data_IF_556343772371
#
_entry.id   IF_556343772371
#
_cell.length_a   1.000
_cell.length_b   1.000
_cell.length_c   1.000
_cell.angle_alpha   90.00
_cell.angle_beta   90.00
_cell.angle_gamma   90.00
#
_symmetry.space_group_name_H-M   'P 1'
#
loop_
_entity.id
_entity.type
_entity.pdbx_description
1 polymer ?
#
# COMPACT_ATOMS: atom_id res chain seq x y z
N UNK A 1 29.87 -28.31 -35.09
CA UNK A 1 30.32 -26.93 -34.83
C UNK A 1 29.85 -26.74 -33.52
N UNK A 2 30.79 -26.97 -32.33
CA UNK A 2 30.48 -26.57 -30.58
C UNK A 2 30.29 -24.87 -30.65
N UNK A 3 29.16 -24.16 -30.42
CA UNK A 3 29.29 -22.99 -30.21
C UNK A 3 29.82 -23.06 -29.08
N UNK A 4 31.24 -22.07 -28.66
CA UNK A 4 31.86 -21.69 -27.76
C UNK A 4 30.71 -21.57 -26.45
N UNK A 5 30.49 -21.86 -25.25
CA UNK A 5 29.98 -21.53 -24.18
C UNK A 5 30.67 -20.48 -23.46
N UNK A 6 31.50 -20.02 -23.84
CA UNK A 6 32.31 -18.84 -23.09
C UNK A 6 32.07 -17.54 -23.84
N UNK A 7 30.99 -16.91 -24.58
CA UNK A 7 30.19 -15.32 -24.24
C UNK A 7 30.64 -15.08 -22.77
N UNK A 8 31.92 -14.64 -22.63
CA UNK A 8 31.68 -13.35 -21.49
C UNK A 8 30.41 -12.80 -21.11
N UNK A 9 30.02 -12.95 -19.79
CA UNK A 9 28.67 -12.39 -19.74
C UNK A 9 29.08 -10.84 -19.39
N UNK A 10 29.25 -9.88 -20.25
CA UNK A 10 29.25 -8.08 -20.38
C UNK A 10 28.24 -7.76 -18.95
N UNK A 11 28.52 -8.19 -17.99
CA UNK A 11 27.07 -7.39 -16.47
C UNK A 11 27.24 -5.73 -17.07
N UNK A 12 28.02 -5.35 -17.46
CA UNK A 12 28.23 -3.43 -17.49
C UNK A 12 27.34 -3.19 -18.89
N UNK A 13 27.41 -3.99 -19.71
CA UNK A 13 26.38 -3.65 -21.22
C UNK A 13 24.91 -4.02 -21.07
N UNK A 14 24.68 -5.27 -19.52
CA UNK A 14 23.18 -5.20 -19.75
C UNK A 14 22.73 -4.08 -18.61
N UNK A 15 23.84 -4.08 -17.61
CA UNK A 15 23.37 -2.68 -16.79
C UNK A 15 23.05 -1.31 -17.77
N UNK A 16 23.57 -0.88 -18.38
CA UNK A 16 23.39 -0.06 -19.16
C UNK A 16 22.17 -0.02 -20.09
N UNK A 17 21.59 -1.44 -20.51
CA UNK A 17 20.41 -1.29 -21.47
C UNK A 17 19.26 -1.39 -20.09
N UNK A 18 19.50 -2.28 -19.03
CA UNK A 18 18.32 -2.02 -18.20
C UNK A 18 18.34 -0.67 -17.43
N UNK A 19 19.58 0.44 -17.49
CA UNK A 19 19.04 2.13 -16.81
C UNK A 19 18.71 2.84 -18.31
N UNK A 20 19.07 2.49 -19.33
CA UNK A 20 18.25 2.65 -20.89
C UNK A 20 16.72 1.97 -20.85
N UNK A 21 15.99 1.20 -20.10
CA UNK A 21 14.40 0.93 -20.56
C UNK A 21 14.09 1.54 -19.51
N UNK A 22 14.81 1.09 -18.02
CA UNK A 22 14.37 2.23 -16.87
C UNK A 22 13.48 4.16 -16.94
N UNK A 23 15.02 4.15 -17.88
CA UNK A 23 14.54 5.85 -18.04
C UNK A 23 13.32 6.11 -19.18
N UNK A 24 13.36 5.30 -20.25
CA UNK A 24 11.86 5.67 -21.07
C UNK A 24 10.45 4.81 -20.23
N UNK A 25 10.56 4.25 -19.11
CA UNK A 25 9.54 4.02 -18.63
C UNK A 25 8.13 4.83 -18.31
N UNK A 26 7.18 5.02 -19.02
CA UNK A 26 6.30 5.67 -18.57
C UNK A 26 5.30 4.81 -18.59
N UNK A 27 3.62 5.50 -17.96
CA UNK A 27 2.47 4.86 -17.94
C UNK A 27 1.98 4.21 -18.96
N UNK A 28 2.59 4.81 -20.52
CA UNK A 28 1.65 4.69 -21.87
C UNK A 28 2.34 3.39 -22.12
N UNK A 29 3.75 3.10 -21.75
CA UNK A 29 4.59 1.93 -22.53
C UNK A 29 5.07 1.14 -21.31
N UNK A 30 4.04 1.05 -20.65
CA UNK A 30 4.58 0.30 -19.80
C UNK A 30 4.47 -1.24 -19.53
N UNK A 31 3.96 -2.00 -20.45
CA UNK A 31 3.68 -3.01 -20.56
C UNK A 31 5.04 -3.27 -21.33
N UNK A 32 5.00 -2.61 -22.65
CA UNK A 32 6.32 -3.06 -23.45
C UNK A 32 7.42 -3.04 -22.87
N UNK A 33 7.93 -1.95 -21.78
CA UNK A 33 9.04 -1.86 -21.33
C UNK A 33 9.28 -2.98 -20.12
N UNK A 34 8.60 -3.33 -19.57
CA UNK A 34 8.26 -4.26 -18.38
C UNK A 34 8.55 -5.66 -19.03
N UNK A 35 7.60 -6.26 -20.29
CA UNK A 35 7.67 -7.42 -20.75
C UNK A 35 9.46 -7.61 -21.47
N UNK A 36 10.02 -6.23 -21.57
CA UNK A 36 11.27 -6.84 -22.19
C UNK A 36 12.50 -6.53 -21.19
N UNK A 37 12.23 -5.72 -20.15
CA UNK A 37 12.89 -5.61 -18.97
C UNK A 37 12.91 -7.16 -18.21
N UNK A 38 11.41 -7.65 -17.61
CA UNK A 38 11.43 -9.11 -17.43
C UNK A 38 11.69 -10.25 -18.39
N UNK A 39 11.69 -10.16 -19.44
CA UNK A 39 12.70 -10.99 -20.84
C UNK A 39 14.16 -10.81 -20.84
N UNK A 40 14.80 -9.90 -20.23
CA UNK A 40 16.28 -9.42 -20.26
C UNK A 40 16.54 -10.17 -18.62
N UNK A 41 15.79 -9.91 -17.82
CA UNK A 41 16.11 -10.52 -16.40
C UNK A 41 16.03 -11.96 -15.95
N UNK A 42 15.03 -12.42 -16.79
CA UNK A 42 15.12 -14.28 -16.91
C UNK A 42 15.84 -14.50 -17.92
N UNK A 43 16.25 -14.32 -18.72
CA UNK A 43 17.42 -14.13 -19.50
C UNK A 43 19.02 -14.51 -18.81
N UNK A 44 18.72 -13.68 -17.97
CA UNK A 44 20.42 -13.35 -16.71
C UNK A 44 20.01 -13.96 -15.67
N UNK A 45 18.78 -14.52 -15.29
CA UNK A 45 18.95 -15.09 -14.13
C UNK A 45 19.07 -16.82 -14.72
N UNK A 46 18.67 -17.49 -15.82
CA UNK A 46 19.36 -18.69 -16.67
C UNK A 46 20.36 -18.82 -16.65
N UNK A 47 21.27 -17.72 -16.99
CA UNK A 47 22.34 -17.73 -16.91
C UNK A 47 23.68 -17.29 -15.41
N UNK A 48 22.70 -17.73 -14.62
CA UNK A 48 23.43 -17.19 -13.16
C UNK A 48 23.90 -15.96 -12.85
N UNK A 49 23.39 -14.60 -13.69
CA UNK A 49 24.04 -13.48 -13.46
C UNK A 49 23.23 -12.91 -12.38
N UNK A 50 23.40 -13.12 -11.43
CA UNK A 50 22.72 -12.47 -10.10
C UNK A 50 23.25 -10.54 -9.47
N UNK A 51 24.65 -10.64 -9.98
CA UNK A 51 25.14 -8.90 -10.11
C UNK A 51 24.20 -8.47 -10.80
N UNK A 52 23.30 -8.87 -12.18
CA UNK A 52 22.32 -7.99 -12.71
C UNK A 52 20.84 -7.59 -12.16
N UNK A 53 21.03 -8.75 -11.33
CA UNK A 53 19.49 -8.75 -10.93
C UNK A 53 19.51 -7.83 -9.46
N UNK A 54 21.25 -7.92 -9.18
CA UNK A 54 21.04 -6.87 -7.64
C UNK A 54 21.11 -5.66 -8.26
N UNK A 55 21.77 -5.18 -9.57
CA UNK A 55 22.39 -4.04 -9.80
C UNK A 55 21.15 -3.11 -10.27
N UNK A 56 19.79 -3.88 -10.99
CA UNK A 56 18.84 -3.82 -11.11
C UNK A 56 17.99 -3.14 -10.05
N UNK A 57 17.28 -4.14 -8.95
CA UNK A 57 17.18 -3.57 -7.50
C UNK A 57 17.65 -2.41 -7.01
N UNK A 58 18.78 -2.09 -7.45
CA UNK A 58 19.46 -1.07 -6.60
C UNK A 58 19.25 0.43 -7.80
N UNK A 59 19.36 0.64 -8.78
CA UNK A 59 18.82 0.50 -10.38
C UNK A 59 17.49 1.82 -9.78
N UNK A 60 16.32 0.62 -9.44
CA UNK A 60 15.48 1.02 -9.29
C UNK A 60 15.24 1.44 -7.82
N UNK A 61 15.39 1.10 -7.03
CA UNK A 61 15.42 1.96 -5.45
C UNK A 61 15.78 3.18 -5.76
N UNK A 62 17.04 3.70 -6.78
CA UNK A 62 17.37 4.97 -6.62
C UNK A 62 17.19 5.66 -7.47
N UNK A 63 16.21 4.94 -8.55
CA UNK A 63 14.99 5.96 -9.71
C UNK A 63 13.98 6.37 -8.81
N UNK A 64 13.26 5.13 -7.38
CA UNK A 64 11.59 5.70 -7.36
C UNK A 64 12.32 6.76 -5.92
N UNK A 65 13.77 7.50 -5.59
CA UNK A 65 14.61 7.55 -4.80
C UNK A 65 14.46 9.25 -5.86
N UNK A 66 15.16 9.53 -6.56
CA UNK A 66 15.18 10.21 -7.53
C UNK A 66 13.14 11.05 -8.21
N UNK A 67 12.94 10.59 -8.87
CA UNK A 67 11.67 10.28 -9.69
C UNK A 67 10.59 9.77 -8.28
N UNK A 68 9.84 10.47 -7.30
CA UNK A 68 8.63 9.85 -6.56
C UNK A 68 7.61 10.23 -7.56
N UNK A 69 7.39 10.99 -8.33
CA UNK A 69 6.23 10.81 -9.30
C UNK A 69 5.92 9.75 -9.84
N UNK A 70 7.18 9.35 -10.17
CA UNK A 70 7.09 7.76 -10.80
C UNK A 70 6.96 6.53 -9.89
N UNK A 71 7.39 6.58 -8.72
CA UNK A 71 7.58 5.47 -7.39
C UNK A 71 6.44 4.11 -7.29
N UNK A 72 5.01 4.50 -7.53
CA UNK A 72 4.06 3.73 -7.72
C UNK A 72 4.60 2.85 -9.01
N UNK A 73 4.77 3.08 -10.37
CA UNK A 73 5.06 2.59 -11.44
C UNK A 73 6.31 1.87 -11.42
N UNK A 74 7.24 2.80 -10.45
CA UNK A 74 8.45 1.38 -10.06
C UNK A 74 7.87 0.20 -9.25
N UNK A 75 7.21 0.53 -7.67
CA UNK A 75 7.08 -0.62 -7.19
C UNK A 75 5.96 -1.67 -7.98
N UNK A 76 5.14 -1.14 -9.44
CA UNK A 76 4.39 -2.06 -9.94
C UNK A 76 4.88 -2.77 -11.35
N UNK A 77 6.03 -2.47 -10.98
CA UNK A 77 6.89 -2.81 -12.40
C UNK A 77 7.99 -4.22 -11.20
N UNK A 78 8.34 -3.81 -10.25
CA UNK A 78 9.16 -4.67 -9.27
C UNK A 78 8.55 -5.59 -8.91
N UNK A 79 6.58 -5.83 -8.83
CA UNK A 79 5.70 -6.92 -8.33
C UNK A 79 5.89 -7.77 -9.74
N UNK A 80 5.92 -6.91 -11.06
CA UNK A 80 5.93 -8.22 -12.26
C UNK A 80 7.38 -8.61 -12.82
N UNK A 81 8.08 -7.99 -12.07
CA UNK A 81 9.51 -8.80 -12.12
C UNK A 81 9.66 -9.49 -11.27
N UNK A 82 9.56 -10.06 -9.90
CA UNK A 82 8.94 -10.45 -9.07
C UNK A 82 8.43 -11.77 -9.25
N UNK A 83 7.20 -11.86 -9.74
CA UNK A 83 6.39 -13.31 -10.64
C UNK A 83 6.61 -13.55 -11.25
N UNK A 84 7.54 -13.12 -12.22
CA UNK A 84 8.00 -13.45 -13.50
C UNK A 84 9.27 -14.24 -13.36
N UNK A 85 9.82 -13.86 -12.53
CA UNK A 85 11.21 -14.66 -11.62
C UNK A 85 11.26 -15.87 -10.89
N UNK A 86 9.92 -15.22 -9.88
CA UNK A 86 9.47 -16.69 -9.48
C UNK A 86 9.34 -17.91 -10.11
N UNK A 87 8.47 -17.42 -11.62
CA UNK A 87 7.63 -18.30 -12.38
C UNK A 87 8.64 -19.28 -12.94
N UNK A 88 9.68 -18.84 -13.18
CA UNK A 88 10.78 -19.02 -13.88
C UNK A 88 11.48 -19.86 -12.95
N UNK A 89 12.14 -19.31 -11.56
CA UNK A 89 12.20 -20.57 -10.49
C UNK A 89 11.67 -21.72 -10.53
N UNK A 90 10.58 -21.75 -10.16
CA UNK A 90 9.52 -23.15 -10.32
C UNK A 90 9.22 -23.79 -11.38
N UNK A 91 9.53 -23.12 -12.55
CA UNK A 91 10.03 -23.73 -13.80
C UNK A 91 11.07 -24.66 -13.79
N UNK A 92 12.21 -23.74 -13.41
CA UNK A 92 13.41 -24.60 -13.15
C UNK A 92 13.75 -25.53 -12.04
N UNK A 93 12.86 -25.51 -11.18
CA UNK A 93 12.68 -26.54 -9.74
C UNK A 93 11.94 -27.69 -10.21
N UNK A 94 11.02 -27.72 -10.98
CA UNK A 94 10.27 -28.33 -12.02
C UNK A 94 10.63 -29.67 -12.86
N UNK A 95 11.61 -29.05 -13.68
CA UNK A 95 12.55 -29.54 -14.56
C UNK A 95 14.01 -30.03 -13.88
N UNK A 96 14.00 -29.97 -13.12
CA UNK A 96 15.23 -30.87 -12.36
C UNK A 96 15.05 -31.67 -10.87
N UNK A 97 13.54 -33.24 -11.24
CA UNK A 97 13.50 -33.77 -10.83
C UNK A 97 12.89 -33.24 -9.23
N UNK A 98 12.93 -32.04 -8.77
CA UNK A 98 12.73 -31.17 -7.49
C UNK A 98 13.84 -31.59 -6.72
N UNK A 99 15.06 -32.18 -6.76
CA UNK A 99 16.17 -31.96 -5.90
C UNK A 99 17.24 -31.29 -6.16
N UNK A 100 16.70 -30.17 -6.80
CA UNK A 100 18.02 -29.12 -7.02
C UNK A 100 16.52 -27.70 -7.00
N UNK A 101 16.35 -27.07 -5.55
CA UNK A 101 15.95 -25.96 -5.32
C UNK A 101 16.79 -24.89 -5.88
N UNK A 102 16.39 -23.79 -6.77
CA UNK A 102 17.43 -22.75 -6.68
C UNK A 102 17.73 -21.98 -6.09
N UNK A 103 19.16 -22.52 -6.13
CA UNK A 103 20.35 -21.75 -4.84
C UNK A 103 20.03 -19.58 -4.86
N UNK A 104 19.47 -19.68 -5.87
CA UNK A 104 19.34 -17.56 -5.88
C UNK A 104 18.47 -17.46 -5.22
N UNK A 105 18.69 -15.93 -4.45
CA UNK A 105 18.06 -15.12 -3.71
C UNK A 105 16.74 -14.64 -4.83
N UNK A 106 15.62 -14.57 -4.39
CA UNK A 106 14.19 -14.25 -4.97
C UNK A 106 14.55 -12.41 -4.92
N UNK A 107 14.11 -12.23 -5.79
CA UNK A 107 14.27 -10.94 -5.62
C UNK A 107 13.53 -9.85 -4.99
N UNK A 108 12.64 -10.39 -4.35
CA UNK A 108 12.02 -9.74 -3.59
C UNK A 108 13.58 -9.34 -2.23
N UNK A 109 13.79 -10.35 -1.91
CA UNK A 109 14.75 -10.78 -1.09
C UNK A 109 15.97 -10.20 -1.01
N UNK A 110 16.53 -9.72 -2.60
CA UNK A 110 17.78 -8.86 -3.03
C UNK A 110 17.12 -7.29 -3.10
N UNK A 111 15.85 -6.91 -3.38
CA UNK A 111 15.55 -5.25 -3.38
C UNK A 111 14.95 -5.16 -1.67
N UNK A 112 15.01 -6.14 -0.41
CA UNK A 112 14.76 -5.56 0.51
C UNK A 112 16.09 -4.97 1.24
N UNK A 113 16.79 -6.14 1.09
CA UNK A 113 18.45 -5.56 1.30
C UNK A 113 19.04 -4.56 0.57
N UNK A 114 18.78 -4.46 -0.64
CA UNK A 114 19.14 -2.74 -1.18
C UNK A 114 18.24 -1.83 -0.70
N UNK A 115 17.01 -1.31 0.15
CA UNK A 115 16.50 -1.14 0.56
C UNK A 115 16.57 -0.22 1.89
N UNK A 116 17.03 -1.49 3.09
CA UNK A 116 17.49 -1.48 4.01
C UNK A 116 18.94 -0.62 4.20
N UNK A 117 19.88 -1.07 2.80
CA UNK A 117 21.17 -0.64 2.74
C UNK A 117 20.86 0.88 2.38
N UNK A 118 20.21 1.21 1.48
CA UNK A 118 19.79 2.90 1.56
C UNK A 118 18.98 3.54 2.40
N UNK A 119 18.26 2.66 3.02
CA UNK A 119 17.59 3.31 4.40
C UNK A 119 18.98 3.63 5.46
N UNK A 120 19.45 2.79 5.91
CA UNK A 120 20.39 3.32 6.85
C UNK A 120 21.70 4.38 6.29
N UNK A 121 22.08 4.52 4.85
CA UNK A 121 22.31 5.59 4.48
C UNK A 121 21.79 6.89 4.63
N UNK A 122 20.52 6.95 4.29
CA UNK A 122 19.82 7.95 4.63
C UNK A 122 19.48 8.32 5.42
N UNK A 123 19.48 7.41 6.78
CA UNK A 123 19.37 7.67 8.12
C UNK A 123 20.97 8.37 8.27
N UNK A 124 22.03 8.31 7.99
CA UNK A 124 22.80 8.67 8.34
C UNK A 124 23.88 10.14 7.50
N UNK A 125 23.22 9.86 5.85
CA UNK A 125 24.27 10.87 5.39
C UNK A 125 23.23 11.97 4.75
N UNK A 126 22.03 11.37 4.45
CA UNK A 126 21.09 11.83 3.35
C UNK A 126 19.60 11.56 3.46
N UNK A 127 19.10 12.38 5.03
CA UNK A 127 17.95 12.87 5.41
C UNK A 127 16.93 13.31 4.21
N UNK A 128 17.09 13.51 2.83
CA UNK A 128 16.34 14.05 1.93
C UNK A 128 16.08 13.27 0.83
N UNK A 129 16.98 11.61 1.26
CA UNK A 129 16.81 10.87 0.55
C UNK A 129 15.73 9.69 1.42
N UNK A 130 15.92 9.84 2.55
CA UNK A 130 14.90 9.03 3.64
C UNK A 130 12.93 8.92 3.40
N UNK A 131 12.96 10.21 2.95
CA UNK A 131 11.23 10.72 2.95
C UNK A 131 10.65 9.92 1.28
N UNK A 132 11.24 9.95 -0.06
CA UNK A 132 11.13 9.72 -0.68
C UNK A 132 11.66 7.70 -0.99
N UNK A 133 12.29 7.44 -0.30
CA UNK A 133 12.60 6.05 0.12
C UNK A 133 11.96 5.36 1.01
N UNK A 134 11.07 6.00 2.13
CA UNK A 134 10.03 5.45 2.86
C UNK A 134 8.80 5.19 2.21
N UNK A 135 8.25 6.25 1.42
CA UNK A 135 6.98 6.08 0.71
C UNK A 135 7.68 5.10 -0.45
N UNK A 136 8.42 4.80 -1.40
CA UNK A 136 8.62 3.64 -2.30
C UNK A 136 8.65 2.54 -1.30
N UNK A 137 8.91 1.95 -0.29
CA UNK A 137 8.72 1.14 0.08
C UNK A 137 7.28 0.60 0.98
N UNK A 138 6.73 1.71 1.23
CA UNK A 138 5.15 1.85 1.51
C UNK A 138 4.51 1.52 -0.19
N UNK A 139 4.95 1.95 -0.99
CA UNK A 139 4.54 1.20 -2.47
C UNK A 139 4.67 -0.80 -2.71
N UNK A 140 6.12 -0.70 -2.66
CA UNK A 140 6.07 -1.83 -2.52
C UNK A 140 5.43 -2.97 -1.60
N UNK A 141 5.29 -2.59 -0.21
CA UNK A 141 4.28 -3.28 0.41
C UNK A 141 2.88 -3.62 0.52
N UNK A 142 2.06 -2.19 -0.31
CA UNK A 142 1.16 -2.21 -1.04
C UNK A 142 1.07 -2.91 -2.11
N UNK A 143 1.56 -3.39 -3.31
CA UNK A 143 1.93 -4.27 -3.94
C UNK A 143 2.07 -5.48 -4.03
N UNK A 144 2.09 -5.66 -2.47
CA UNK A 144 2.75 -7.22 -2.03
C UNK A 144 3.89 -7.46 -2.63
N UNK A 145 5.05 -6.75 -3.08
CA UNK A 145 6.69 -7.04 -2.98
C UNK A 145 7.58 -7.60 -2.18
N UNK A 146 7.04 -6.18 -0.75
CA UNK A 146 7.51 -6.80 0.51
C UNK A 146 6.03 -7.23 1.17
N UNK A 147 6.42 -7.84 2.24
CA UNK A 147 5.32 -8.44 3.38
C UNK A 147 5.97 -7.47 4.26
N UNK A 148 5.09 -7.71 5.18
CA UNK A 148 4.60 -6.85 6.71
C UNK A 148 6.38 -7.09 7.56
N UNK A 149 6.96 -8.35 7.35
CA UNK A 149 7.72 -8.99 8.01
C UNK A 149 9.28 -8.32 7.85
N UNK A 150 9.31 -7.79 6.59
CA UNK A 150 9.99 -7.43 5.59
C UNK A 150 10.30 -5.74 6.12
N UNK A 151 9.85 -5.24 6.16
CA UNK A 151 9.31 -3.67 6.55
C UNK A 151 9.05 -3.25 8.05
N UNK A 152 9.38 -4.18 8.95
CA UNK A 152 9.03 -4.45 10.47
C UNK A 152 9.99 -3.52 11.23
N UNK A 153 11.08 -4.48 11.18
CA UNK A 153 12.33 -3.77 11.59
C UNK A 153 12.71 -1.93 11.14
N UNK A 154 12.71 -1.64 10.16
CA UNK A 154 12.34 -0.37 9.37
C UNK A 154 11.82 0.74 10.35
N UNK A 155 10.72 0.40 10.28
CA UNK A 155 9.45 1.03 11.14
C UNK A 155 9.81 1.30 12.65
N UNK A 156 10.00 -0.01 12.94
CA UNK A 156 10.89 0.03 14.60
C UNK A 156 11.60 0.88 14.49
N UNK A 157 12.48 0.95 13.78
CA UNK A 157 13.54 1.94 13.90
C UNK A 157 13.41 2.94 13.60
N UNK A 158 12.65 3.72 13.32
CA UNK A 158 11.79 4.90 12.88
C UNK A 158 10.82 5.32 14.21
N UNK A 159 10.50 4.24 14.73
CA UNK A 159 9.63 4.70 15.62
C UNK A 159 10.87 4.90 17.55
N UNK A 160 11.47 3.80 17.24
CA UNK A 160 12.49 4.44 18.37
C UNK A 160 12.97 5.55 17.64
N UNK A 161 13.63 5.66 17.06
CA UNK A 161 14.41 6.93 16.52
C UNK A 161 13.16 8.60 16.67
N UNK A 162 11.91 8.35 16.63
CA UNK A 162 11.10 9.39 16.83
C UNK A 162 10.86 9.27 18.31
N UNK A 163 10.47 8.39 19.25
CA UNK A 163 10.42 8.43 20.46
C UNK A 163 11.83 9.07 20.80
N UNK A 164 12.85 9.21 20.66
CA UNK A 164 13.97 9.70 20.67
C UNK A 164 14.11 11.33 20.64
N UNK A 165 13.20 11.96 20.21
CA UNK A 165 12.86 13.13 19.14
C UNK A 165 13.53 13.65 17.88
N UNK A 166 13.99 12.50 17.14
CA UNK A 166 14.47 12.79 15.56
C UNK A 166 13.14 13.09 14.64
N UNK A 167 12.78 14.57 14.86
CA UNK A 167 11.94 14.92 14.10
C UNK A 167 11.62 14.30 12.70
N UNK A 168 13.05 14.27 11.97
CA UNK A 168 12.97 13.54 10.49
C UNK A 168 12.20 11.75 10.40
N UNK A 169 12.74 11.31 12.07
CA UNK A 169 12.08 9.91 11.58
C UNK A 169 10.51 10.04 11.64
N UNK A 170 10.02 10.94 12.41
CA UNK A 170 8.72 11.22 12.61
C UNK A 170 8.22 12.06 11.74
N UNK A 171 8.52 12.78 10.59
CA UNK A 171 8.31 12.45 9.00
C UNK A 171 8.12 11.81 8.07
N UNK A 172 8.89 10.92 8.21
CA UNK A 172 9.40 9.70 7.67
C UNK A 172 7.99 8.72 7.99
N UNK A 173 8.06 9.10 9.35
CA UNK A 173 6.48 7.65 9.33
C UNK A 173 5.31 8.33 8.68
N UNK A 174 5.05 9.54 9.17
CA UNK A 174 4.02 10.08 8.54
C UNK A 174 3.88 9.79 7.45
N UNK A 175 4.52 10.44 6.29
CA UNK A 175 4.64 10.11 5.20
C UNK A 175 4.32 8.30 4.65
N UNK A 176 5.09 7.51 5.31
CA UNK A 176 4.81 6.20 5.16
C UNK A 176 3.18 5.55 5.17
N UNK A 177 2.86 6.21 6.38
CA UNK A 177 1.71 5.83 7.53
C UNK A 177 0.26 6.32 6.39
N UNK A 178 0.21 7.47 5.57
CA UNK A 178 -0.57 8.10 4.79
C UNK A 178 0.19 7.89 3.72
N UNK A 179 0.73 7.22 3.06
CA UNK A 179 0.85 6.80 1.73
C UNK A 179 0.28 5.43 1.71
N UNK A 180 0.38 4.78 2.29
CA UNK A 180 -0.10 3.22 2.94
C UNK A 180 -1.88 3.22 3.10
N UNK A 181 -1.90 4.36 4.16
CA UNK A 181 -3.65 4.11 4.42
C UNK A 181 -4.63 4.86 2.98
N UNK A 182 -3.88 5.42 2.07
CA UNK A 182 -4.16 5.93 1.24
C UNK A 182 -5.45 4.93 0.33
N UNK A 183 -4.65 3.48 0.42
CA UNK A 183 -5.56 2.46 -0.30
C UNK A 183 -5.99 1.89 0.45
N UNK A 184 -7.55 1.00 0.51
CA UNK A 184 -8.03 0.44 1.15
C UNK A 184 -7.72 -0.63 1.95
N UNK A 185 -6.93 -1.54 1.61
CA UNK A 185 -5.90 -2.97 2.54
C UNK A 185 -4.85 -2.24 2.70
N UNK A 186 -4.53 -0.95 3.00
CA UNK A 186 -3.49 -0.33 3.57
C UNK A 186 -3.89 -0.17 5.03
N UNK A 187 -5.25 0.04 5.88
CA UNK A 187 -5.28 0.11 7.10
C UNK A 187 -5.33 -1.24 7.69
N UNK A 188 -5.64 -2.27 7.02
CA UNK A 188 -5.18 -3.56 7.69
C UNK A 188 -3.67 -4.05 7.63
N UNK A 189 -2.91 -3.44 6.37
CA UNK A 189 -1.28 -3.55 6.87
C UNK A 189 -0.60 -2.60 8.14
N UNK A 190 -1.32 -1.25 8.08
CA UNK A 190 -0.88 -0.35 9.40
C UNK A 190 -0.79 -1.33 10.71
N UNK A 191 -2.71 -1.72 10.96
CA UNK A 191 -2.57 -2.29 12.35
C UNK A 191 -1.65 -3.87 12.39
N UNK A 192 -1.73 -4.47 11.08
CA UNK A 192 -0.79 -5.35 11.49
C UNK A 192 0.72 -4.74 12.08
N UNK A 193 1.10 -3.88 11.53
CA UNK A 193 2.13 -3.52 11.68
C UNK A 193 2.50 -2.91 13.19
N UNK A 194 1.15 -2.63 13.89
CA UNK A 194 1.03 -1.79 15.16
C UNK A 194 1.01 -0.69 14.89
N UNK A 195 1.00 0.17 14.29
CA UNK A 195 1.41 1.66 13.62
C UNK A 195 0.87 2.44 14.59
N UNK A 196 -0.56 2.44 14.84
CA UNK A 196 -1.44 2.95 15.80
C UNK A 196 -1.20 3.18 17.18
N UNK A 197 -0.94 1.68 17.76
CA UNK A 197 -0.29 1.81 19.56
C UNK A 197 1.18 2.33 19.55
N UNK A 198 2.02 2.42 18.26
CA UNK A 198 3.44 2.70 18.37
C UNK A 198 3.00 4.19 18.31
N UNK A 199 2.53 4.94 17.33
CA UNK A 199 2.10 6.28 17.42
C UNK A 199 1.76 6.78 18.50
N UNK A 200 0.73 6.33 19.05
CA UNK A 200 0.51 6.69 20.73
C UNK A 200 1.40 7.10 21.60
N UNK A 201 2.47 5.78 21.89
CA UNK A 201 3.61 6.07 22.57
C UNK A 201 4.20 6.51 22.19
N UNK A 202 4.48 7.00 20.92
CA UNK A 202 5.49 8.37 20.36
C UNK A 202 4.88 9.50 21.00
N UNK A 203 3.38 10.05 20.77
CA UNK A 203 3.14 10.78 21.59
C UNK A 203 2.86 11.37 23.14
N UNK A 204 2.38 10.33 23.68
CA UNK A 204 2.70 10.82 25.38
C UNK A 204 4.28 10.84 25.32
N UNK A 205 5.45 10.51 24.74
CA UNK A 205 6.60 11.89 24.82
C UNK A 205 6.55 13.20 25.10
N UNK A 206 6.91 13.63 25.69
CA UNK A 206 6.96 15.44 26.02
C UNK A 206 8.25 15.74 25.11
N UNK A 207 9.17 14.97 24.73
CA UNK A 207 10.57 15.06 23.70
C UNK A 207 10.01 15.99 22.19
N UNK A 208 9.00 15.03 21.91
CA UNK A 208 8.69 15.54 20.25
C UNK A 208 8.42 16.89 20.11
N UNK A 209 8.83 17.32 18.89
CA UNK A 209 8.45 18.33 18.19
C UNK A 209 6.92 19.03 18.23
N UNK A 210 6.32 20.21 18.60
CA UNK A 210 4.89 20.02 17.89
C UNK A 210 5.04 20.32 16.55
N UNK A 211 5.50 19.92 15.32
CA UNK A 211 4.94 19.94 14.10
C UNK A 211 5.19 18.38 14.07
N UNK A 212 5.70 17.59 14.59
CA UNK A 212 5.91 15.99 14.75
C UNK A 212 4.53 15.63 15.16
N UNK A 213 4.43 15.81 16.55
CA UNK A 213 3.34 15.69 17.14
C UNK A 213 1.85 15.99 16.31
N UNK A 214 1.99 17.24 15.59
CA UNK A 214 0.85 17.27 14.34
C UNK A 214 0.53 16.62 13.57
N UNK A 215 1.58 16.05 12.32
CA UNK A 215 1.89 15.27 11.63
C UNK A 215 1.30 14.12 12.50
N UNK A 216 2.04 13.23 13.35
CA UNK A 216 2.04 11.81 14.09
C UNK A 216 -0.29 12.12 14.20
N UNK A 217 -0.41 13.27 14.74
CA UNK A 217 -1.85 13.22 15.29
C UNK A 217 -2.76 12.86 13.99
N UNK A 218 -2.62 13.43 12.52
CA UNK A 218 -3.03 13.58 11.99
C UNK A 218 -3.34 12.24 10.94
N UNK A 219 -2.19 11.07 11.64
CA UNK A 219 -2.30 9.81 11.15
C UNK A 219 -2.92 8.97 11.61
N UNK A 220 -3.00 9.42 13.89
CA UNK A 220 -3.96 8.69 14.05
C UNK A 220 -5.25 9.10 13.52
N UNK A 221 -6.07 9.85 13.52
CA UNK A 221 -7.28 10.68 12.19
C UNK A 221 -7.03 9.77 11.53
N UNK A 222 -6.40 8.91 10.62
CA UNK A 222 -6.59 8.25 9.84
C UNK A 222 -7.18 6.85 10.16
N UNK A 223 -6.91 5.96 11.49
CA UNK A 223 -7.61 5.10 12.21
C UNK A 223 -8.89 4.84 12.96
N UNK A 224 -9.08 6.20 13.10
CA UNK A 224 -10.68 6.16 13.40
C UNK A 224 -11.59 7.22 12.70
N UNK A 225 -11.22 6.96 11.29
CA UNK A 225 -12.59 7.78 10.25
C UNK A 225 -13.08 6.08 10.11
N UNK A 226 -13.98 5.92 10.81
CA UNK A 226 -15.35 5.45 9.84
C UNK A 226 -15.31 5.70 8.71
N UNK A 227 -15.34 3.94 8.16
CA UNK A 227 -15.46 3.76 6.90
C UNK A 227 -16.73 4.53 6.21
N UNK A 228 -16.78 5.37 5.44
CA UNK A 228 -17.67 6.35 4.84
C UNK A 228 -18.19 4.98 3.90
N UNK A 229 -20.38 5.07 4.45
CA UNK A 229 -20.88 4.21 4.10
C UNK A 229 -21.07 4.55 2.18
N UNK A 230 -20.45 4.07 1.08
CA UNK A 230 -20.51 4.78 0.10
C UNK A 230 -22.16 4.45 -0.64
N UNK A 231 -22.79 3.31 0.00
CA UNK A 231 -24.24 3.67 -0.30
C UNK A 231 -25.29 3.50 0.71
N UNK A 232 -24.81 4.50 2.06
CA UNK A 232 -25.75 4.71 2.50
C UNK A 232 -26.98 3.98 3.22
N UNK A 233 -25.82 3.19 3.23
CA UNK A 233 -26.65 1.42 3.35
C UNK A 233 -26.77 1.01 4.93
N UNK A 234 -25.64 1.91 5.67
CA UNK A 234 -25.60 0.89 7.23
C UNK A 234 -27.01 1.48 7.91
N UNK A 235 -27.54 2.68 7.98
CA UNK A 235 -29.06 2.98 7.98
C UNK A 235 -30.28 2.32 7.59
N UNK A 236 -29.88 1.55 6.32
CA UNK A 236 -31.03 0.48 5.98
C UNK A 236 -30.81 -0.89 5.97
N UNK A 237 -29.37 -1.17 6.03
CA UNK A 237 -28.59 -2.26 6.90
C UNK A 237 -29.56 -2.69 7.93
N UNK A 238 -29.35 -1.53 8.88
CA UNK A 238 -29.71 -1.69 10.64
C UNK A 238 -31.37 -1.62 10.58
N UNK A 239 -31.48 -1.25 9.63
CA UNK A 239 -33.24 -1.48 9.50
C UNK A 239 -33.61 -2.51 9.08
N UNK A 240 -33.10 -3.05 8.08
CA UNK A 240 -33.28 -4.73 7.30
C UNK A 240 -32.86 -5.56 8.56
N UNK A 241 -32.02 -5.61 9.08
CA UNK A 241 -31.71 -6.40 10.09
C UNK A 241 -32.18 -6.32 12.03
N UNK A 242 -32.65 -5.38 11.88
CA UNK A 242 -33.69 -4.94 12.90
C UNK A 242 -31.93 -4.72 14.05
N UNK A 243 -31.01 -4.14 13.93
CA UNK A 243 -29.80 -3.80 14.31
C UNK A 243 -29.96 -2.22 15.53
N UNK A 244 -31.32 -2.83 16.41
CA UNK A 244 -31.65 -1.35 17.05
C UNK A 244 -30.59 -1.02 17.93
N UNK A 245 -29.83 0.02 18.46
CA UNK A 245 -28.59 0.57 18.71
C UNK A 245 -28.98 0.47 20.44
N UNK A 246 -30.02 -0.11 20.86
CA UNK A 246 -31.07 -0.22 22.00
C UNK A 246 -30.56 -1.26 22.89
N UNK A 247 -29.25 -2.24 22.93
CA UNK A 247 -28.84 -2.97 23.61
C UNK A 247 -28.49 -3.12 24.82
N UNK A 248 -27.65 -1.61 24.91
CA UNK A 248 -26.48 -1.69 26.28
C UNK A 248 -26.88 -0.64 27.26
N UNK A 249 -28.15 0.06 27.50
CA UNK A 249 -28.69 0.85 28.01
C UNK A 249 -30.10 0.29 29.05
N UNK A 250 -30.41 -0.59 29.44
CA UNK A 250 -31.32 -1.18 30.69
C UNK A 250 -31.03 -2.74 31.47
N UNK A 251 -29.87 -2.41 31.81
CA UNK A 251 -29.64 -3.51 32.95
C UNK A 251 -28.98 -2.56 34.22
N UNK A 252 -29.70 -1.82 34.74
CA UNK A 252 -29.34 -1.18 36.29
C UNK A 252 -30.73 -0.63 36.72
N UNK A 253 -31.50 -1.22 38.00
CA UNK A 253 -32.29 -0.64 38.95
C UNK A 253 -33.48 -0.09 38.73
N UNK A 254 -34.86 -0.56 38.85
CA UNK A 254 -35.13 -0.43 40.47
C UNK A 254 -36.32 -0.96 40.33
N UNK A 255 -36.89 -1.57 41.59
CA UNK A 255 -37.61 -1.90 42.07
C UNK A 255 -38.98 -1.40 42.76
N UNK A 256 -39.99 -2.03 42.70
CA UNK A 256 -41.21 -2.06 43.57
C UNK A 256 -42.50 -0.99 43.42
N UNK A 257 -43.23 -1.67 43.35
CA UNK A 257 -44.87 -1.80 44.08
C UNK A 257 -45.92 -0.57 43.35
N UNK A 258 -46.91 -1.52 42.95
CA UNK A 258 -48.42 -0.91 43.42
C UNK A 258 -49.07 -0.08 42.04
N UNK A 259 -50.06 -0.85 41.42
CA UNK A 259 -51.47 -1.00 41.31
C UNK A 259 -52.18 0.94 40.85
N UNK A 260 -53.06 0.75 39.83
CA UNK A 260 -53.91 0.48 39.77
C UNK A 260 -55.23 1.34 38.60
N UNK A 261 -56.00 0.66 38.17
CA UNK A 261 -57.01 1.17 36.97
C UNK A 261 -57.14 1.64 35.77
N UNK A 262 -57.64 1.85 34.63
CA UNK A 262 -58.80 1.22 34.33
C UNK A 262 -59.29 1.79 32.89
N UNK A 263 -59.48 0.94 31.98
CA UNK A 263 -60.61 1.38 31.02
C UNK A 263 -60.09 2.81 30.13
N UNK A 264 -60.59 1.89 28.57
CA UNK A 264 -60.82 3.08 27.53
C UNK A 264 -60.21 3.03 26.04
N UNK A 265 -60.98 1.99 25.41
CA UNK A 265 -61.23 1.44 23.69
C UNK A 265 -61.19 3.20 22.81
N UNK A 266 -60.52 3.22 22.18
CA UNK A 266 -61.17 3.65 20.92
C UNK A 266 -60.29 3.55 19.55
N UNK A 267 -60.55 2.67 18.54
CA UNK A 267 -60.17 2.79 17.75
C UNK A 267 -61.26 3.57 16.67
N UNK A 268 -60.16 4.05 15.21
CA UNK A 268 -60.42 3.44 13.95
C UNK A 268 -59.24 4.36 13.42
N UNK A 269 -58.64 3.33 12.35
CA UNK A 269 -59.49 2.43 10.89
C UNK A 269 -59.07 3.97 10.10
N UNK A 270 -59.03 2.99 8.96
CA UNK A 270 -58.88 4.37 7.29
C UNK A 270 -58.04 5.17 7.42
N UNK A 271 -57.30 5.07 5.83
CA UNK A 271 -56.96 5.02 4.73
C UNK A 271 -56.42 4.97 3.50
N UNK A 272 -55.63 4.47 3.05
CA UNK A 272 -55.13 3.76 1.76
C UNK A 272 -55.21 5.45 1.19
N UNK A 273 -54.78 6.30 0.68
CA UNK A 273 -54.31 6.13 -0.62
C UNK A 273 -52.79 6.39 -1.70
N UNK A 274 -52.72 5.60 -2.47
CA UNK A 274 -51.71 5.43 -3.12
C UNK A 274 -52.12 6.71 -4.76
N UNK A 275 -51.48 7.22 -4.59
CA UNK A 275 -51.19 8.38 -5.79
C UNK A 275 -50.02 8.32 -6.50
N UNK A 276 -50.16 7.48 -7.90
CA UNK A 276 -49.02 7.56 -9.18
C UNK A 276 -48.67 8.54 -10.25
N UNK A 277 -48.18 9.38 -9.84
CA UNK A 277 -48.12 10.17 -11.81
C UNK A 277 -46.43 10.91 -11.44
N UNK A 278 -45.80 9.73 -12.22
CA UNK A 278 -45.57 9.53 -14.13
C UNK A 278 -45.59 10.68 -14.16
N UNK A 279 -44.32 11.53 -15.23
CA UNK A 279 -44.32 11.90 -16.22
C UNK A 279 -42.56 13.09 -16.21
N UNK A 280 -41.89 12.41 -16.80
CA UNK A 280 -41.55 12.76 -18.03
C UNK A 280 -40.89 14.08 -18.49
N UNK A 281 -39.62 14.63 -18.90
CA UNK A 281 -39.36 14.69 -19.85
C UNK A 281 -37.62 15.49 -19.48
N UNK A 282 -36.41 14.88 -19.74
CA UNK A 282 -35.81 15.48 -21.35
C UNK A 282 -35.52 16.73 -20.87
N UNK A 283 -33.94 16.69 -20.98
CA UNK A 283 -32.84 17.59 -22.17
C UNK A 283 -31.47 17.05 -22.08
N UNK A 284 -30.88 16.74 -23.22
CA UNK A 284 -29.33 16.55 -23.31
C UNK A 284 -29.50 18.14 -23.82
N UNK A 285 -28.06 18.43 -23.82
CA UNK A 285 -27.62 19.33 -23.72
C UNK A 285 -25.60 19.05 -24.17
N UNK A 286 -25.88 18.86 -26.03
CA UNK A 286 -24.33 19.24 -26.54
C UNK A 286 -24.10 20.50 -26.39
N UNK A 287 -22.71 20.86 -26.20
CA UNK A 287 -21.56 21.93 -26.56
C UNK A 287 -20.61 21.06 -26.77
N UNK A 288 -20.73 21.29 -28.10
CA UNK A 288 -19.75 21.66 -29.16
C UNK A 288 -19.22 23.20 -29.28
N UNK A 289 -17.63 23.19 -28.87
CA UNK A 289 -17.37 24.61 -29.67
C UNK A 289 -15.74 24.44 -29.44
N UNK A 290 -15.06 23.94 -30.68
CA UNK A 290 -14.03 24.35 -31.71
C UNK A 290 -13.41 25.78 -30.81
N UNK A 291 -12.35 25.26 -31.62
CA UNK A 291 -10.94 26.22 -32.38
C UNK A 291 -10.67 27.42 -32.43
N UNK A 292 -9.02 27.27 -32.29
CA UNK A 292 -8.46 28.42 -32.86
C UNK A 292 -7.75 29.73 -31.99
N UNK A 293 -6.63 29.70 -31.50
CA UNK A 293 -5.56 30.09 -32.27
C UNK A 293 -4.57 29.38 -32.03
#
# INVERSE_FOLDING_TARGET
MWNSWNSQHNSSLEQKRICGLLNKLNVSNFDSVATRLTERLTSCRRRGGVETIEAFADSIALRAVEDTQRSSLYAYLCRRVDRELEMEDRRWTWLNDGTRQSSHPSFASILVGTCECRFTQALDERVSQLFPLIEFMGDLLLDGVFTVADVQDLVDQLFTLAEQGQEDSAVALSRFCRRVAREPEGMYILERLGASGSIERVLEEDIITPKARYLLMAVVDLFYQEPVDVFDSAELRKQIYNLSDSDDEQERSSEVDSARTCVGDTLPSETSACESEDQTEGQAVNVDEKQKV
#
